data_IF_883072725390
#
_entry.id   IF_883072725390
#
_cell.length_a   1.000
_cell.length_b   1.000
_cell.length_c   1.000
_cell.angle_alpha   90.00
_cell.angle_beta   90.00
_cell.angle_gamma   90.00
#
_symmetry.space_group_name_H-M   'P 1'
#
loop_
_entity.id
_entity.type
_entity.pdbx_description
1 polymer ?
#
# COMPACT_ATOMS: atom_id res chain seq x y z
N UNK A 1 8.51 5.51 10.35
CA UNK A 1 9.95 5.71 10.76
C UNK A 1 11.57 5.70 9.67
N UNK A 2 10.96 5.25 8.01
CA UNK A 2 11.80 5.17 7.13
C UNK A 2 11.85 6.24 5.93
N UNK A 3 12.86 7.25 6.15
CA UNK A 3 12.86 7.90 5.34
C UNK A 3 14.25 6.81 4.14
N UNK A 4 13.70 6.30 3.09
CA UNK A 4 14.23 5.74 2.34
C UNK A 4 15.25 6.42 0.89
N UNK A 5 16.05 5.18 0.67
CA UNK A 5 17.00 5.87 0.11
C UNK A 5 16.84 4.93 -1.41
N UNK A 6 15.78 4.16 -1.46
CA UNK A 6 15.58 3.69 -2.60
C UNK A 6 13.61 3.60 -2.55
N UNK A 7 13.27 3.31 -3.87
CA UNK A 7 11.82 3.21 -4.18
C UNK A 7 11.22 2.08 -3.47
N UNK A 8 10.43 1.56 -2.79
CA UNK A 8 9.59 0.94 -1.73
C UNK A 8 8.57 1.18 -1.81
N UNK A 9 7.72 -0.27 -1.43
CA UNK A 9 6.06 -0.31 -0.76
C UNK A 9 5.84 1.08 -0.01
N UNK A 10 4.64 1.26 0.05
CA UNK A 10 3.78 2.09 0.81
C UNK A 10 3.53 1.39 2.09
N UNK A 11 3.70 0.34 2.56
CA UNK A 11 3.44 -0.13 3.77
C UNK A 11 4.06 0.38 4.75
N UNK A 12 3.40 0.48 6.46
CA UNK A 12 4.07 0.60 7.53
C UNK A 12 4.75 2.05 7.33
N UNK A 13 4.13 3.18 6.41
CA UNK A 13 5.27 4.55 6.34
C UNK A 13 4.25 5.93 6.93
N UNK A 14 3.36 5.47 7.38
CA UNK A 14 2.73 6.96 7.47
C UNK A 14 3.71 7.22 8.60
N UNK A 15 3.77 8.58 8.80
CA UNK A 15 4.42 9.36 9.70
C UNK A 15 3.99 10.99 9.43
N UNK A 16 3.24 11.63 10.49
CA UNK A 16 3.86 13.14 10.82
C UNK A 16 5.25 13.85 10.53
N UNK A 17 5.02 14.75 9.69
CA UNK A 17 6.69 15.23 9.64
C UNK A 17 6.32 17.08 9.86
N UNK A 18 7.38 17.47 11.08
CA UNK A 18 7.42 18.50 11.54
C UNK A 18 8.23 19.69 10.45
N UNK A 19 8.01 19.35 8.99
CA UNK A 19 8.33 19.82 8.18
C UNK A 19 9.14 19.24 7.29
N UNK A 20 9.98 19.71 6.06
CA UNK A 20 10.74 19.12 5.43
C UNK A 20 12.35 18.75 6.15
N UNK A 21 12.91 19.85 7.23
CA UNK A 21 14.18 19.29 7.52
C UNK A 21 14.01 17.56 8.38
N UNK A 22 12.67 17.48 8.92
CA UNK A 22 12.73 15.85 9.52
C UNK A 22 13.51 14.70 8.28
N UNK A 23 13.34 15.09 6.96
CA UNK A 23 13.37 14.06 6.21
C UNK A 23 15.39 14.65 5.86
N UNK A 24 16.16 13.32 5.56
CA UNK A 24 17.38 14.22 6.09
C UNK A 24 17.46 14.17 4.45
N UNK A 25 18.33 15.05 4.11
CA UNK A 25 19.08 15.30 2.90
C UNK A 25 19.08 14.16 1.34
N UNK A 26 18.60 14.48 0.40
CA UNK A 26 18.31 12.86 -0.23
C UNK A 26 18.04 11.80 -0.09
N UNK A 27 16.92 12.03 0.79
CA UNK A 27 16.24 11.12 1.53
C UNK A 27 14.28 11.27 1.29
N UNK A 28 13.77 10.60 1.02
CA UNK A 28 12.34 10.88 0.82
C UNK A 28 11.24 9.89 1.39
N UNK A 29 9.93 10.62 1.80
CA UNK A 29 9.11 10.12 2.36
C UNK A 29 8.00 9.74 0.91
N UNK A 30 7.03 8.54 1.30
CA UNK A 30 6.28 7.71 0.42
C UNK A 30 4.98 8.63 0.83
N UNK A 31 4.62 8.86 -0.36
CA UNK A 31 2.88 9.41 -0.54
C UNK A 31 2.09 8.51 -0.38
N UNK A 32 0.76 9.13 0.36
CA UNK A 32 0.57 10.44 1.57
C UNK A 32 1.31 11.02 2.09
N UNK A 33 1.96 12.38 2.43
CA UNK A 33 2.77 12.94 3.47
C UNK A 33 2.09 13.70 4.60
N UNK A 34 2.21 14.00 5.88
CA UNK A 34 1.45 14.79 6.24
C UNK A 34 3.02 15.49 6.67
N UNK A 35 2.57 16.65 6.49
CA UNK A 35 3.77 18.15 7.59
C UNK A 35 2.88 18.66 8.18
N UNK A 36 3.13 18.81 9.77
CA UNK A 36 2.84 19.67 10.69
C UNK A 36 4.13 20.78 10.87
N UNK A 37 3.59 21.64 11.37
CA UNK A 37 4.85 23.03 11.38
C UNK A 37 4.46 23.66 13.04
N UNK A 38 5.52 23.48 13.94
CA UNK A 38 5.63 23.68 14.96
C UNK A 38 5.03 25.27 15.35
N UNK A 39 5.45 26.51 14.92
CA UNK A 39 5.25 27.51 14.86
C UNK A 39 3.39 27.69 13.96
N UNK A 40 2.71 26.86 13.28
CA UNK A 40 1.96 27.04 12.10
C UNK A 40 0.37 26.25 12.60
N UNK A 41 -0.79 27.23 12.87
CA UNK A 41 -1.94 25.81 13.14
C UNK A 41 -2.57 25.36 12.05
N UNK A 42 -1.57 25.23 10.23
CA UNK A 42 -1.78 24.89 9.36
C UNK A 42 -0.94 23.53 9.24
N UNK A 43 -1.96 22.26 8.89
CA UNK A 43 -1.26 21.12 8.35
C UNK A 43 -1.32 20.61 6.78
N UNK A 44 -0.61 20.34 6.59
CA UNK A 44 -0.69 20.06 4.68
C UNK A 44 0.04 18.98 4.59
N UNK A 45 -1.55 17.88 3.43
CA UNK A 45 -1.18 16.65 2.65
C UNK A 45 -0.92 16.86 1.51
N UNK A 46 0.35 16.24 1.33
CA UNK A 46 0.44 16.13 0.00
C UNK A 46 0.50 14.84 -0.43
N UNK A 47 -0.49 14.59 -1.60
CA UNK A 47 -0.91 13.03 -2.08
C UNK A 47 -0.98 13.12 -3.62
N UNK A 48 -1.81 12.32 -4.38
CA UNK A 48 -2.12 12.00 -5.65
C UNK A 48 -3.18 11.72 -5.95
N UNK A 49 -3.81 11.89 -7.14
CA UNK A 49 -4.82 11.67 -7.59
C UNK A 49 -4.92 11.02 -9.11
N UNK A 50 -6.07 9.91 -9.27
CA UNK A 50 -5.90 9.56 -10.73
C UNK A 50 -4.39 8.96 -11.16
N UNK A 51 -3.63 7.55 -10.68
CA UNK A 51 -2.38 7.70 -11.29
C UNK A 51 -2.07 6.59 -12.20
N UNK A 52 -3.59 6.23 -12.81
CA UNK A 52 -3.27 4.91 -13.91
C UNK A 52 -2.02 5.46 -15.14
N UNK A 53 -1.14 4.31 -14.43
CA UNK A 53 0.43 3.93 -15.38
C UNK A 53 0.95 4.92 -15.32
N UNK A 54 1.27 5.75 -14.07
CA UNK A 54 2.40 6.54 -13.84
C UNK A 54 2.62 5.98 -12.61
N UNK A 55 4.73 6.63 -12.41
CA UNK A 55 4.86 5.86 -11.24
C UNK A 55 4.91 6.78 -10.07
N UNK A 56 4.61 6.09 -8.73
CA UNK A 56 4.04 6.74 -7.48
C UNK A 56 4.93 7.93 -7.10
N UNK A 57 4.31 8.89 -6.45
CA UNK A 57 4.71 10.35 -6.03
C UNK A 57 5.71 9.86 -4.61
N UNK A 58 6.68 10.17 -5.08
CA UNK A 58 7.34 10.31 -3.50
C UNK A 58 8.13 11.84 -3.09
N UNK A 59 8.17 12.14 -1.84
CA UNK A 59 8.64 13.67 -1.13
C UNK A 59 10.20 13.65 -0.97
N UNK A 60 10.80 14.26 -1.54
CA UNK A 60 12.18 13.91 -1.56
C UNK A 60 12.88 15.45 -0.52
N UNK A 61 13.71 15.48 0.14
CA UNK A 61 14.38 16.97 0.67
C UNK A 61 15.19 17.15 -0.14
N UNK A 62 15.11 18.84 -0.46
CA UNK A 62 16.21 19.47 -0.86
C UNK A 62 17.51 19.95 0.33
N UNK A 63 17.15 19.71 1.52
CA UNK A 63 18.20 20.43 2.47
C UNK A 63 17.95 21.98 2.64
N UNK A 64 16.62 22.43 1.93
CA UNK A 64 16.69 23.98 2.37
C UNK A 64 15.30 24.03 3.11
N UNK A 65 14.46 23.12 4.09
CA UNK A 65 13.52 23.59 4.25
C UNK A 65 12.07 23.30 3.00
N UNK A 66 12.35 22.79 2.18
CA UNK A 66 11.41 22.36 1.39
C UNK A 66 11.35 20.79 0.44
N UNK A 67 10.85 20.57 -0.19
CA UNK A 67 10.06 19.56 -0.95
C UNK A 67 10.43 19.47 -2.20
N UNK A 68 10.55 18.56 -2.84
CA UNK A 68 10.49 18.36 -4.08
C UNK A 68 9.88 16.75 -4.27
N UNK A 69 8.97 16.38 -5.51
CA UNK A 69 8.38 15.74 -5.90
C UNK A 69 9.39 14.69 -6.34
N UNK A 70 9.63 13.01 -6.09
CA UNK A 70 10.16 12.35 -6.81
C UNK A 70 9.78 11.13 -7.29
N UNK A 71 10.13 10.87 -8.49
CA UNK A 71 9.17 9.67 -8.74
C UNK A 71 10.77 8.15 -9.26
N UNK A 72 10.82 7.29 -9.37
CA UNK A 72 11.37 5.86 -10.21
C UNK A 72 11.39 6.73 -11.39
N UNK A 73 12.99 6.55 -11.89
CA UNK A 73 13.25 6.47 -12.71
C UNK A 73 12.77 5.00 -13.44
N UNK A 74 12.47 5.15 -15.06
CA UNK A 74 12.03 4.02 -15.64
C UNK A 74 13.34 2.78 -15.39
N UNK A 75 12.61 1.33 -15.37
CA UNK A 75 13.84 0.35 -14.97
C UNK A 75 14.22 0.26 -16.62
N UNK A 76 15.65 0.60 -16.57
CA UNK A 76 16.48 -0.03 -17.75
C UNK A 76 16.38 -1.45 -18.02
N UNK A 77 17.32 -2.61 -16.74
CA UNK A 77 17.51 -3.43 -16.86
C UNK A 77 17.00 -4.43 -15.76
N UNK A 78 16.08 -5.23 -15.81
CA UNK A 78 15.61 -6.09 -14.47
C UNK A 78 16.13 -7.79 -14.32
N UNK A 79 16.53 -7.89 -13.48
CA UNK A 79 17.03 -9.77 -12.94
C UNK A 79 15.67 -10.29 -12.36
N UNK A 80 15.26 -11.76 -12.56
CA UNK A 80 14.23 -11.97 -11.91
C UNK A 80 15.41 -12.66 -10.33
N UNK A 81 14.70 -12.37 -9.43
CA UNK A 81 14.99 -12.54 -8.20
C UNK A 81 14.92 -14.12 -7.79
N UNK A 82 16.52 -14.00 -7.21
CA UNK A 82 16.83 -15.82 -6.97
C UNK A 82 15.83 -16.66 -5.90
N UNK A 83 15.34 -17.70 -6.41
CA UNK A 83 14.29 -18.52 -5.54
C UNK A 83 14.96 -18.54 -4.31
N UNK A 84 16.40 -19.07 -4.41
CA UNK A 84 16.55 -19.33 -3.11
C UNK A 84 17.07 -18.05 -2.20
N UNK A 85 16.54 -16.91 -2.52
CA UNK A 85 16.77 -15.85 -1.87
C UNK A 85 15.33 -16.18 -0.49
N UNK A 86 15.80 -15.42 0.42
CA UNK A 86 14.30 -15.34 1.42
C UNK A 86 13.56 -14.22 1.39
N UNK A 87 13.96 -13.57 0.72
CA UNK A 87 12.98 -12.60 0.18
C UNK A 87 12.45 -12.27 -1.40
N UNK A 88 12.49 -13.62 -1.68
CA UNK A 88 12.24 -14.03 -3.15
C UNK A 88 10.33 -13.59 -3.19
N UNK A 89 9.82 -14.20 -2.88
CA UNK A 89 8.34 -14.07 -2.67
C UNK A 89 7.92 -12.41 -2.70
N UNK A 90 8.72 -11.11 -2.15
CA UNK A 90 8.16 -9.81 -2.53
C UNK A 90 8.77 -9.18 -3.34
N UNK A 91 9.72 -9.84 -4.57
CA UNK A 91 10.23 -8.93 -5.44
C UNK A 91 10.56 -10.12 -6.86
N UNK A 92 9.96 -10.70 -7.43
CA UNK A 92 9.97 -11.54 -7.85
C UNK A 92 11.16 -10.76 -9.48
N UNK A 93 11.08 -9.01 -9.57
CA UNK A 93 12.24 -8.58 -10.48
C UNK A 93 12.56 -7.89 -10.05
N UNK A 94 13.76 -7.54 -9.90
CA UNK A 94 15.03 -6.61 -9.19
C UNK A 94 15.21 -5.74 -10.43
N UNK A 95 14.93 -4.16 -10.18
CA UNK A 95 15.68 -3.13 -11.37
C UNK A 95 17.24 -3.65 -10.54
N UNK A 96 17.86 -3.56 -11.33
CA UNK A 96 19.44 -3.25 -11.08
C UNK A 96 19.77 -2.18 -11.67
N UNK A 97 19.24 -1.92 -13.40
CA UNK A 97 19.63 0.16 -13.94
C UNK A 97 18.21 0.46 -14.06
N UNK A 98 18.32 2.02 -14.02
CA UNK A 98 17.45 2.69 -14.54
C UNK A 98 17.98 3.49 -15.64
N UNK A 99 16.83 3.87 -16.19
CA UNK A 99 17.15 5.26 -17.30
C UNK A 99 16.97 6.21 -16.28
N UNK A 100 17.40 7.59 -17.79
CA UNK A 100 17.56 9.09 -17.01
C UNK A 100 16.24 9.82 -17.31
N UNK A 101 14.89 8.75 -17.45
CA UNK A 101 13.73 9.56 -17.41
C UNK A 101 12.62 8.66 -16.47
N UNK A 102 11.45 8.99 -16.27
CA UNK A 102 10.46 8.38 -15.65
C UNK A 102 9.36 7.35 -16.16
N UNK A 103 9.32 8.33 -17.34
CA UNK A 103 8.21 7.37 -18.58
C UNK A 103 8.19 8.32 -20.02
N UNK A 104 8.02 7.26 -20.88
CA UNK A 104 8.28 7.80 -22.64
C UNK A 104 6.71 7.74 -22.56
N UNK A 105 6.26 8.94 -22.99
CA UNK A 105 4.69 8.86 -23.62
C UNK A 105 4.90 9.68 -25.31
N UNK A 106 3.37 9.57 -25.48
CA UNK A 106 3.63 10.49 -27.11
C UNK A 106 3.13 11.76 -26.89
N UNK A 107 2.82 12.71 -25.21
CA UNK A 107 2.56 13.57 -24.98
C UNK A 107 0.80 13.70 -24.91
N UNK A 108 0.43 12.35 -25.92
CA UNK A 108 -1.44 12.28 -25.82
C UNK A 108 -1.99 11.45 -24.58
N UNK A 109 -1.56 11.78 -23.37
CA UNK A 109 -2.33 11.38 -22.35
C UNK A 109 -2.84 12.22 -20.99
N UNK A 110 -3.61 12.12 -20.00
CA UNK A 110 -3.74 12.96 -18.72
C UNK A 110 -2.92 12.60 -17.70
N UNK A 111 -1.87 12.91 -16.95
CA UNK A 111 -1.29 12.95 -16.34
C UNK A 111 -1.99 12.97 -15.07
N UNK A 112 -1.13 12.26 -13.41
CA UNK A 112 -1.71 11.94 -12.27
C UNK A 112 -2.21 13.38 -11.61
N UNK A 113 -3.32 14.08 -10.88
CA UNK A 113 -3.40 15.16 -10.19
C UNK A 113 -2.12 14.87 -9.00
N UNK A 114 -1.65 16.77 -9.15
CA UNK A 114 -0.82 16.67 -7.64
C UNK A 114 -1.46 17.11 -6.49
N UNK A 115 -2.31 16.83 -5.61
CA UNK A 115 -3.24 17.22 -4.41
C UNK A 115 -2.45 17.58 -3.18
N UNK A 116 -2.51 18.81 -2.67
CA UNK A 116 -2.19 19.58 -1.62
C UNK A 116 -3.48 19.63 -0.99
N UNK A 117 -3.43 19.02 0.29
CA UNK A 117 -4.66 19.78 1.40
C UNK A 117 -4.39 20.32 2.37
N UNK A 118 -4.50 21.44 3.01
CA UNK A 118 -4.16 22.46 3.77
C UNK A 118 -5.32 22.59 4.81
N UNK A 119 -5.24 22.38 5.95
CA UNK A 119 -6.23 22.31 7.39
C UNK A 119 -5.58 22.98 8.49
N UNK A 120 -6.54 23.30 9.25
CA UNK A 120 -6.14 23.64 10.85
C UNK A 120 -6.82 23.01 11.33
N UNK A 121 -6.99 22.01 11.03
CA UNK A 121 -8.24 20.74 11.91
C UNK A 121 -7.91 19.05 11.39
N UNK A 122 -7.95 18.32 12.05
CA UNK A 122 -7.77 16.87 11.81
C UNK A 122 -8.67 16.19 11.10
N UNK A 123 -9.81 16.45 11.56
CA UNK A 123 -11.09 16.30 11.20
C UNK A 123 -11.57 16.39 9.53
N UNK A 124 -10.79 17.53 9.37
CA UNK A 124 -11.00 17.68 7.79
C UNK A 124 -10.30 17.76 7.06
N UNK A 125 -9.03 16.83 7.20
CA UNK A 125 -8.20 16.02 6.68
C UNK A 125 -8.48 14.89 6.77
N UNK A 126 -9.26 14.03 7.72
CA UNK A 126 -9.88 12.58 7.36
C UNK A 126 -10.97 12.78 6.77
N UNK A 127 -12.14 13.52 6.51
CA UNK A 127 -13.02 13.66 5.62
C UNK A 127 -12.77 14.73 4.41
N UNK A 128 -11.85 14.60 4.07
CA UNK A 128 -11.52 15.24 2.41
C UNK A 128 -11.52 14.06 1.50
N UNK A 129 -12.30 14.73 0.46
CA UNK A 129 -12.39 13.98 -0.11
C UNK A 129 -12.01 14.34 -2.37
N UNK A 130 -11.03 15.33 -1.95
CA UNK A 130 -10.37 15.59 -3.16
C UNK A 130 -9.61 14.50 -3.34
N UNK A 131 -8.88 13.89 -3.28
CA UNK A 131 -8.79 12.34 -4.14
C UNK A 131 -9.58 11.82 -4.93
N UNK A 132 -10.43 11.49 -4.54
CA UNK A 132 -11.57 11.17 -5.35
C UNK A 132 -12.34 12.05 -5.95
N UNK A 133 -12.61 13.59 -5.91
CA UNK A 133 -12.75 14.34 -6.45
C UNK A 133 -12.60 14.91 -8.14
N UNK A 134 -10.90 14.37 -7.66
CA UNK A 134 -9.79 14.42 -8.84
C UNK A 134 -9.84 13.31 -9.48
N UNK A 135 -10.56 11.92 -9.07
CA UNK A 135 -10.51 10.68 -9.92
C UNK A 135 -11.38 10.39 -10.98
N UNK A 136 -10.99 9.83 -11.97
CA UNK A 136 -11.70 9.61 -12.79
C UNK A 136 -13.35 8.94 -12.32
N UNK A 137 -14.35 9.37 -13.28
CA UNK A 137 -15.33 8.43 -12.10
C UNK A 137 -15.17 7.03 -12.79
N UNK A 138 -16.23 5.99 -11.63
CA UNK A 138 -15.97 4.80 -11.59
C UNK A 138 -16.32 3.76 -13.21
N UNK A 139 -15.80 2.98 -13.64
CA UNK A 139 -16.04 2.73 -14.87
C UNK A 139 -17.12 1.11 -14.95
N UNK A 140 -17.07 0.92 -13.87
CA UNK A 140 -18.26 -0.17 -13.54
C UNK A 140 -19.72 0.15 -13.57
N UNK A 141 -20.39 -0.45 -14.39
CA UNK A 141 -21.88 -0.05 -14.53
C UNK A 141 -22.36 -1.12 -13.56
N UNK A 142 -22.35 -1.86 -12.59
CA UNK A 142 -23.01 -2.44 -11.90
C UNK A 142 -21.87 -2.79 -10.71
N UNK A 143 -21.93 -2.07 -9.39
CA UNK A 143 -21.23 -1.57 -8.20
C UNK A 143 -22.00 -2.81 -7.08
N UNK A 144 -23.41 -3.05 -7.44
CA UNK A 144 -24.07 -3.58 -6.20
C UNK A 144 -23.29 -4.94 -5.60
N UNK A 145 -22.15 -5.86 -5.99
CA UNK A 145 -21.61 -7.02 -5.60
C UNK A 145 -20.79 -6.34 -4.90
N UNK A 146 -20.03 -4.91 -4.73
CA UNK A 146 -19.21 -4.87 -3.93
C UNK A 146 -20.07 -4.38 -2.40
N UNK A 147 -19.93 -5.05 -1.79
CA UNK A 147 -19.68 -5.05 -0.31
C UNK A 147 -18.96 -4.69 0.53
N UNK A 148 -19.21 -3.50 1.55
CA UNK A 148 -17.58 -2.86 2.45
C UNK A 148 -18.06 -3.84 3.83
N UNK A 149 -17.16 -4.25 4.46
CA UNK A 149 -16.84 -5.28 5.35
C UNK A 149 -15.80 -5.50 5.93
N UNK A 150 -15.47 -5.64 7.08
CA UNK A 150 -14.29 -5.97 7.76
C UNK A 150 -13.73 -7.24 7.20
N UNK A 151 -12.64 -7.60 7.48
CA UNK A 151 -11.78 -9.19 6.84
C UNK A 151 -10.81 -9.57 7.96
N UNK A 152 -11.10 -10.87 8.75
CA UNK A 152 -9.66 -11.50 9.15
C UNK A 152 -8.57 -11.55 8.21
N UNK A 153 -7.42 -11.31 8.71
CA UNK A 153 -6.02 -11.77 8.09
C UNK A 153 -5.20 -12.61 8.75
N UNK A 154 -4.53 -13.81 8.54
CA UNK A 154 -4.07 -14.47 9.07
C UNK A 154 -2.29 -14.24 9.12
N UNK A 155 -2.00 -13.26 8.44
CA UNK A 155 -0.37 -13.16 8.60
C UNK A 155 -0.48 -11.96 9.45
N UNK A 156 -1.54 -10.86 10.14
CA UNK A 156 -1.57 -10.13 11.12
C UNK A 156 -0.52 -10.58 12.90
N UNK A 157 -0.75 -12.10 12.99
CA UNK A 157 -0.12 -12.54 13.86
C UNK A 157 0.82 -13.84 13.53
N UNK A 158 1.40 -13.54 12.06
CA UNK A 158 1.98 -14.85 11.63
C UNK A 158 1.45 -16.25 11.46
N UNK A 159 -0.18 -16.13 11.17
CA UNK A 159 -1.33 -17.84 11.68
C UNK A 159 -1.08 -18.23 12.34
N UNK A 160 -0.30 -17.99 13.77
CA UNK A 160 0.01 -18.75 14.60
C UNK A 160 -1.42 -18.64 15.71
N UNK A 161 -1.93 -20.18 15.93
CA UNK A 161 -2.59 -20.38 16.84
C UNK A 161 -2.59 -21.22 18.05
N UNK A 162 -2.91 -20.42 19.37
CA UNK A 162 -2.98 -21.18 20.13
C UNK A 162 -4.19 -21.93 20.83
N UNK A 163 -3.97 -23.68 21.31
CA UNK A 163 -4.37 -24.25 22.18
C UNK A 163 -5.66 -24.91 20.65
N UNK A 164 -4.90 -24.85 19.41
CA UNK A 164 -5.49 -26.16 18.50
C UNK A 164 -4.77 -27.53 18.39
N UNK A 165 -5.26 -28.06 17.75
CA UNK A 165 -4.66 -29.65 17.80
C UNK A 165 -3.93 -29.86 16.22
N UNK A 166 -3.65 -28.63 15.62
CA UNK A 166 -3.19 -28.76 14.13
C UNK A 166 -1.74 -27.76 14.21
N UNK A 167 -0.86 -28.08 13.16
CA UNK A 167 0.13 -27.36 12.88
C UNK A 167 -0.78 -25.97 12.35
N UNK A 168 -0.02 -24.84 13.14
CA UNK A 168 -0.58 -23.20 12.72
C UNK A 168 0.77 -22.56 12.84
N UNK A 169 0.80 -21.44 12.07
CA UNK A 169 2.30 -20.46 11.43
C UNK A 169 2.24 -20.22 9.80
N UNK A 170 2.72 -19.27 9.26
CA UNK A 170 2.91 -18.97 7.93
C UNK A 170 3.99 -19.89 7.17
N UNK A 171 4.24 -20.93 7.91
CA UNK A 171 5.14 -22.16 7.04
C UNK A 171 4.13 -23.89 7.21
N UNK A 172 2.58 -23.38 7.83
CA UNK A 172 1.87 -23.95 7.90
C UNK A 172 0.62 -23.93 7.53
N UNK A 173 0.25 -23.43 6.56
CA UNK A 173 -0.67 -22.74 5.97
C UNK A 173 -1.78 -23.83 5.32
N UNK A 174 -2.72 -24.15 6.03
CA UNK A 174 -3.69 -25.58 4.91
C UNK A 174 -4.93 -25.07 5.30
N UNK A 175 -5.78 -26.12 5.01
CA UNK A 175 -7.65 -25.77 4.27
C UNK A 175 -7.83 -26.17 5.86
N UNK A 176 -7.32 -26.26 7.23
CA UNK A 176 -7.44 -26.78 8.22
C UNK A 176 -7.54 -25.84 9.01
N UNK A 177 -6.18 -24.56 8.61
CA UNK A 177 -6.23 -23.58 9.21
C UNK A 177 -7.02 -22.51 8.82
N UNK A 178 -6.99 -22.13 7.51
CA UNK A 178 -7.90 -21.24 6.61
C UNK A 178 -9.51 -21.62 7.18
N UNK A 179 -9.87 -22.85 7.03
CA UNK A 179 -11.51 -22.98 7.85
C UNK A 179 -11.56 -22.84 9.50
N UNK A 180 -10.65 -22.89 10.24
CA UNK A 180 -10.23 -22.26 11.31
C UNK A 180 -10.43 -20.61 11.70
N UNK A 181 -10.20 -19.69 10.55
CA UNK A 181 -10.08 -18.56 10.34
C UNK A 181 -11.68 -18.08 9.93
N UNK A 182 -12.18 -18.78 8.78
CA UNK A 182 -13.45 -18.73 8.69
C UNK A 182 -14.68 -18.87 9.66
N UNK A 183 -14.62 -19.87 10.87
CA UNK A 183 -15.05 -20.14 11.72
C UNK A 183 -15.30 -18.72 12.73
N UNK A 184 -13.72 -18.68 12.99
CA UNK A 184 -13.76 -17.27 14.05
C UNK A 184 -14.30 -16.24 13.55
N UNK A 185 -14.06 -15.99 11.89
CA UNK A 185 -14.84 -14.82 11.85
C UNK A 185 -16.24 -14.56 11.21
N UNK A 186 -16.59 -15.82 11.31
CA UNK A 186 -18.21 -16.06 11.29
C UNK A 186 -18.46 -15.68 12.56
N UNK A 187 -18.39 -16.19 13.76
CA UNK A 187 -19.17 -16.45 14.99
C UNK A 187 -18.06 -14.90 15.86
N UNK A 188 -17.52 -14.45 15.08
CA UNK A 188 -17.11 -12.65 15.62
C UNK A 188 -17.85 -11.81 14.26
N UNK A 189 -18.80 -12.05 13.63
CA UNK A 189 -19.40 -11.07 12.69
C UNK A 189 -18.59 -10.44 11.73
N UNK A 190 -17.22 -11.04 11.52
CA UNK A 190 -16.25 -10.17 10.09
C UNK A 190 -16.73 -11.25 8.98
N UNK A 191 -16.94 -10.48 7.88
CA UNK A 191 -18.02 -10.69 6.74
C UNK A 191 -16.84 -11.36 5.65
N UNK A 192 -15.34 -10.84 5.84
CA UNK A 192 -14.22 -11.55 5.01
C UNK A 192 -13.07 -11.97 5.74
N UNK A 193 -12.84 -13.43 4.79
CA UNK A 193 -11.35 -13.95 5.41
C UNK A 193 -10.45 -13.42 4.07
N UNK A 194 -9.01 -13.00 4.64
CA UNK A 194 -8.30 -12.86 3.34
C UNK A 194 -7.20 -13.82 3.62
N UNK A 195 -6.59 -14.43 2.76
CA UNK A 195 -5.55 -15.37 2.77
C UNK A 195 -4.55 -14.02 1.89
N UNK A 196 -3.36 -14.51 2.83
CA UNK A 196 -2.38 -14.13 2.14
C UNK A 196 -1.57 -14.86 1.35
N UNK A 197 -0.28 -14.64 1.20
CA UNK A 197 0.58 -15.34 -0.31
C UNK A 197 0.98 -16.58 0.98
N UNK A 198 1.22 -17.51 -0.42
CA UNK A 198 0.86 -19.22 0.16
C UNK A 198 0.34 -20.13 0.41
N UNK A 199 -1.00 -19.47 0.15
CA UNK A 199 -2.26 -20.62 0.43
C UNK A 199 -1.96 -21.05 -1.63
N UNK A 200 -2.78 -22.45 -1.78
CA UNK A 200 -3.06 -23.40 -2.38
C UNK A 200 -3.71 -23.29 -3.28
N UNK A 201 -3.43 -23.38 -4.79
CA UNK A 201 -4.74 -24.15 -5.92
C UNK A 201 -5.72 -25.20 -4.93
N UNK A 202 -5.41 -26.43 -4.33
CA UNK A 202 -5.28 -27.30 -4.05
C UNK A 202 -6.56 -27.56 -3.63
N UNK A 203 -6.76 -26.30 -2.39
CA UNK A 203 -8.12 -26.36 -1.33
C UNK A 203 -8.79 -25.02 -1.60
N UNK A 204 -8.82 -24.32 -2.33
CA UNK A 204 -9.10 -22.98 -2.58
C UNK A 204 -10.47 -23.02 -2.81
N UNK A 205 -11.15 -24.25 -3.80
CA UNK A 205 -12.58 -24.41 -4.05
C UNK A 205 -13.27 -24.93 -2.68
N UNK A 206 -12.85 -25.71 -2.12
CA UNK A 206 -13.55 -26.36 -0.96
C UNK A 206 -13.33 -25.30 0.29
N UNK A 207 -12.41 -24.56 -0.01
CA UNK A 207 -12.08 -23.17 1.47
C UNK A 207 -14.08 -22.46 0.79
N UNK A 208 -13.52 -21.95 -0.34
CA UNK A 208 -14.77 -21.05 -0.53
C UNK A 208 -16.21 -21.26 -0.86
N UNK A 209 -16.20 -23.27 -1.03
CA UNK A 209 -17.17 -23.31 -0.29
C UNK A 209 -17.70 -23.22 1.30
N UNK A 210 -16.56 -24.25 1.62
CA UNK A 210 -17.03 -23.97 3.13
C UNK A 210 -17.38 -22.53 3.84
N UNK A 211 -16.90 -21.81 3.43
CA UNK A 211 -17.05 -20.29 3.66
C UNK A 211 -18.49 -19.52 3.31
N UNK A 212 -19.40 -20.35 2.65
CA UNK A 212 -20.60 -19.73 2.31
C UNK A 212 -21.69 -20.41 3.07
N UNK A 213 -21.44 -21.95 3.54
CA UNK A 213 -22.66 -22.48 5.09
C UNK A 213 -22.12 -21.37 6.16
#
# INVERSE_FOLDING_TARGET
>A
HQVHQGYRNFERLYKVYKGPLEIPYERFAVSPVLYEYPDSPYKVVVTESNTYDYPALYMESNGYNSMRGKWANYPKETIDSDPSNPYYWYSNHLVVTRENYIAKTDGNRSFPWRVIIVSKDDKSLLNNELVYKLADPCRLTDTSWIQPGKSAWEWWHKAVLEGVDFPSGNKQLSLQLYKYYVDWASKNHIEYMTLDAGWSEDYIKELCSYAKE
#
